data_IF_679389097330
#
_entry.id   IF_679389097330
#
_cell.length_a   1.000
_cell.length_b   1.000
_cell.length_c   1.000
_cell.angle_alpha   90.00
_cell.angle_beta   90.00
_cell.angle_gamma   90.00
#
_symmetry.space_group_name_H-M   'P 1'
#
loop_
_entity.id
_entity.type
_entity.pdbx_description
1 polymer ?
#
# COMPACT_ATOMS: atom_id res chain seq x y z
N UNK A 1 -19.25 -20.18 16.08
CA UNK A 1 -19.45 -20.62 14.51
C UNK A 1 -18.73 -21.59 14.11
N UNK A 2 -17.48 -21.97 14.41
CA UNK A 2 -16.60 -22.82 14.34
C UNK A 2 -17.08 -24.27 14.27
N UNK A 3 -18.23 -24.88 14.81
CA UNK A 3 -19.30 -25.81 14.70
C UNK A 3 -19.90 -25.92 13.47
N UNK A 4 -20.47 -24.75 12.53
CA UNK A 4 -21.12 -24.52 11.39
C UNK A 4 -20.68 -25.09 10.72
N UNK A 5 -18.71 -24.74 10.28
CA UNK A 5 -17.90 -25.01 8.95
C UNK A 5 -18.33 -26.40 8.33
N UNK A 6 -18.57 -27.50 9.30
CA UNK A 6 -18.73 -28.99 8.65
C UNK A 6 -20.06 -29.12 7.92
N UNK A 7 -21.17 -28.55 8.10
CA UNK A 7 -22.45 -28.46 7.46
C UNK A 7 -22.56 -27.65 6.30
N UNK A 8 -21.66 -26.03 6.48
CA UNK A 8 -21.28 -25.89 5.21
C UNK A 8 -20.71 -26.41 4.26
N UNK A 9 -19.26 -26.81 4.52
CA UNK A 9 -18.58 -27.76 3.49
C UNK A 9 -19.55 -28.77 3.00
N UNK A 10 -20.29 -29.76 3.90
CA UNK A 10 -21.01 -30.88 3.31
C UNK A 10 -21.96 -29.93 2.12
N UNK A 11 -22.79 -29.17 2.55
CA UNK A 11 -23.31 -28.76 1.23
C UNK A 11 -22.89 -27.93 0.12
N UNK A 12 -21.78 -27.38 0.22
CA UNK A 12 -20.69 -26.70 -0.85
C UNK A 12 -19.96 -28.02 -1.43
N UNK A 13 -19.56 -28.94 -1.11
CA UNK A 13 -18.17 -29.63 -1.35
C UNK A 13 -18.28 -30.43 -3.04
N UNK A 14 -19.79 -30.30 -3.40
CA UNK A 14 -20.17 -30.95 -4.43
C UNK A 14 -19.35 -29.61 -5.85
N UNK A 15 -19.25 -28.17 -5.42
CA UNK A 15 -19.33 -27.11 -6.43
C UNK A 15 -18.04 -26.91 -5.77
N UNK A 16 -17.45 -26.55 -4.92
CA UNK A 16 -16.35 -26.39 -4.18
C UNK A 16 -15.55 -27.44 -3.67
N UNK A 17 -14.36 -28.23 -4.15
CA UNK A 17 -13.75 -29.36 -3.69
C UNK A 17 -12.53 -29.10 -2.51
N UNK A 18 -11.91 -27.55 -2.88
CA UNK A 18 -11.33 -27.05 -2.57
C UNK A 18 -11.66 -26.95 -0.66
N UNK A 19 -12.91 -26.52 -0.30
CA UNK A 19 -13.72 -26.50 0.98
C UNK A 19 -13.36 -27.65 1.90
N UNK A 20 -13.41 -28.51 1.33
CA UNK A 20 -12.68 -30.13 2.21
C UNK A 20 -11.56 -30.26 2.48
N UNK A 21 -10.75 -29.64 1.92
CA UNK A 21 -9.12 -29.68 1.85
C UNK A 21 -8.56 -28.43 2.71
N UNK A 22 -9.22 -27.32 3.35
CA UNK A 22 -9.20 -26.15 4.21
C UNK A 22 -10.17 -26.86 5.23
N UNK A 23 -11.53 -27.52 5.49
CA UNK A 23 -12.41 -27.55 6.75
C UNK A 23 -11.38 -27.24 7.74
N UNK A 24 -10.74 -28.18 8.46
CA UNK A 24 -9.50 -28.35 9.83
C UNK A 24 -9.08 -26.90 9.63
N UNK A 25 -8.60 -26.22 8.91
CA UNK A 25 -7.80 -24.74 8.95
C UNK A 25 -9.31 -23.66 9.66
N UNK A 26 -9.78 -24.00 8.61
CA UNK A 26 -11.35 -23.28 8.74
C UNK A 26 -11.90 -23.36 9.83
N UNK A 27 -12.17 -24.34 10.62
CA UNK A 27 -12.49 -24.75 12.02
C UNK A 27 -11.64 -23.94 12.89
N UNK A 28 -10.36 -24.21 12.65
CA UNK A 28 -8.93 -23.95 13.41
C UNK A 28 -8.49 -22.28 13.84
N UNK A 29 -8.70 -21.57 12.92
CA UNK A 29 -9.15 -19.89 12.41
C UNK A 29 -10.17 -19.49 13.09
N UNK A 30 -11.28 -20.14 12.89
CA UNK A 30 -12.54 -19.68 13.57
C UNK A 30 -12.47 -19.35 15.09
N UNK A 31 -12.25 -20.67 15.73
CA UNK A 31 -11.75 -21.06 17.14
C UNK A 31 -11.02 -20.54 17.18
N UNK A 32 -9.95 -20.03 17.02
CA UNK A 32 -8.95 -19.20 17.62
C UNK A 32 -9.68 -17.65 17.59
N UNK A 33 -9.94 -17.34 16.65
CA UNK A 33 -10.40 -15.80 16.39
C UNK A 33 -12.26 -15.89 17.52
N UNK A 34 -12.74 -16.76 17.68
CA UNK A 34 -13.59 -16.72 18.66
C UNK A 34 -12.90 -16.39 20.31
N UNK A 35 -12.08 -17.80 20.54
CA UNK A 35 -11.37 -17.49 21.51
C UNK A 35 -10.79 -15.92 21.86
N UNK A 36 -9.88 -15.45 21.02
CA UNK A 36 -9.70 -13.77 20.68
C UNK A 36 -10.95 -13.24 20.78
N UNK A 37 -11.92 -13.36 20.73
CA UNK A 37 -12.90 -12.30 20.46
C UNK A 37 -13.48 -12.23 21.92
N UNK A 38 -13.79 -13.43 22.24
CA UNK A 38 -14.29 -13.29 23.61
C UNK A 38 -13.06 -12.81 24.83
N UNK A 39 -11.98 -13.31 24.31
CA UNK A 39 -10.67 -12.20 25.68
C UNK A 39 -10.84 -10.90 25.60
N UNK A 40 -10.99 -10.76 23.93
CA UNK A 40 -11.05 -8.89 23.57
C UNK A 40 -12.24 -8.43 24.24
N UNK A 41 -13.38 -9.08 24.16
CA UNK A 41 -14.85 -8.45 24.75
C UNK A 41 -14.65 -8.40 26.49
N UNK A 42 -14.03 -9.14 27.17
CA UNK A 42 -13.96 -9.30 28.73
C UNK A 42 -13.03 -8.40 28.97
N UNK A 43 -11.76 -7.95 28.26
CA UNK A 43 -10.87 -6.76 28.73
C UNK A 43 -11.77 -5.56 28.28
N UNK A 44 -12.26 -5.32 27.26
CA UNK A 44 -12.92 -4.48 26.56
C UNK A 44 -14.57 -4.08 27.48
N UNK A 45 -14.72 -4.46 28.02
CA UNK A 45 -16.26 -4.31 28.61
C UNK A 45 -15.20 -3.69 30.25
N UNK A 46 -14.24 -4.55 30.24
CA UNK A 46 -13.81 -4.05 31.97
C UNK A 46 -12.98 -2.37 32.09
N UNK A 47 -12.65 -2.06 30.54
CA UNK A 47 -12.20 -1.13 29.81
C UNK A 47 -13.12 0.15 30.07
N UNK A 48 -14.28 -0.39 29.83
CA UNK A 48 -15.05 0.35 29.47
C UNK A 48 -15.78 1.12 30.61
N UNK A 49 -15.91 -0.09 31.43
CA UNK A 49 -16.78 0.16 32.96
C UNK A 49 -16.15 1.47 33.79
N UNK A 50 -14.41 0.92 33.69
CA UNK A 50 -13.74 2.14 34.36
C UNK A 50 -13.93 3.74 33.66
N UNK A 51 -14.09 3.52 32.33
CA UNK A 51 -14.13 4.33 31.50
C UNK A 51 -15.48 5.62 31.83
N UNK A 52 -16.22 5.05 31.83
CA UNK A 52 -17.30 5.10 32.28
C UNK A 52 -18.01 5.25 33.69
N UNK A 53 -17.23 5.18 34.56
CA UNK A 53 -17.31 5.56 36.13
C UNK A 53 -17.47 6.82 35.93
N UNK A 54 -18.10 7.66 37.12
CA UNK A 54 -19.00 8.96 37.41
C UNK A 54 -18.66 9.70 36.01
N UNK A 55 -18.83 9.28 35.08
CA UNK A 55 -18.97 10.03 34.12
C UNK A 55 -20.68 10.08 33.19
N UNK A 56 -21.09 10.88 32.91
CA UNK A 56 -22.58 11.21 32.04
C UNK A 56 -22.17 10.80 30.94
N UNK A 57 -21.38 11.23 29.93
CA UNK A 57 -20.84 10.50 28.60
C UNK A 57 -19.76 9.93 28.42
N UNK A 58 -19.51 9.04 27.67
CA UNK A 58 -18.19 8.96 27.02
C UNK A 58 -17.97 9.56 25.71
N UNK A 59 -16.16 10.01 25.99
CA UNK A 59 -16.10 11.05 24.97
C UNK A 59 -15.90 9.91 23.64
N UNK A 60 -16.02 10.33 22.30
CA UNK A 60 -16.06 10.13 21.33
C UNK A 60 -14.44 9.27 21.18
N UNK A 61 -13.55 10.25 21.91
CA UNK A 61 -12.22 9.45 21.56
C UNK A 61 -11.52 8.05 22.37
N UNK A 62 -12.66 8.39 23.43
CA UNK A 62 -12.52 7.04 24.59
C UNK A 62 -13.38 6.20 24.00
N UNK A 63 -14.87 6.00 22.85
CA UNK A 63 -15.11 5.31 22.47
C UNK A 63 -14.33 5.07 20.85
N UNK A 64 -13.36 5.77 20.19
CA UNK A 64 -12.64 5.59 19.16
C UNK A 64 -11.50 4.73 19.72
N UNK A 65 -10.66 4.98 21.05
CA UNK A 65 -9.97 4.09 21.35
C UNK A 65 -10.25 3.02 21.89
N UNK A 66 -11.42 2.83 22.12
CA UNK A 66 -12.18 1.08 22.74
C UNK A 66 -12.06 0.32 21.28
N UNK A 67 -12.59 1.05 20.43
CA UNK A 67 -12.41 0.43 19.16
C UNK A 67 -11.26 -0.22 18.42
N UNK A 68 -10.38 1.22 17.80
CA UNK A 68 -9.26 0.95 17.60
C UNK A 68 -8.31 0.36 17.73
N UNK A 69 -7.95 0.19 19.01
CA UNK A 69 -6.97 -0.16 20.01
C UNK A 69 -7.25 -1.42 20.63
N UNK A 70 -8.47 -1.30 21.17
CA UNK A 70 -9.01 -2.50 21.44
C UNK A 70 -9.52 -3.32 20.86
N UNK A 71 -10.30 -3.25 19.78
CA UNK A 71 -11.30 -4.69 18.96
C UNK A 71 -12.50 -4.02 19.98
N UNK A 72 -12.93 -3.31 20.54
CA UNK A 72 -14.42 -3.46 21.45
C UNK A 72 -15.69 -2.90 20.32
N UNK A 73 -16.55 -3.62 20.05
CA UNK A 73 -17.40 -3.05 19.09
C UNK A 73 -18.28 -1.74 19.72
N UNK A 74 -18.46 -0.44 18.75
CA UNK A 74 -19.25 0.57 19.46
C UNK A 74 -20.53 0.28 19.82
N UNK A 75 -21.00 -0.61 18.77
CA UNK A 75 -22.35 -1.00 19.31
C UNK A 75 -22.64 -1.81 20.90
N UNK A 76 -21.50 -2.71 21.42
CA UNK A 76 -21.33 -3.23 22.43
C UNK A 76 -21.54 -1.89 23.55
N UNK A 77 -20.38 -1.06 22.98
CA UNK A 77 -20.40 0.32 23.68
C UNK A 77 -21.42 0.90 23.85
N UNK A 78 -22.13 1.27 22.89
CA UNK A 78 -23.31 1.88 23.47
C UNK A 78 -24.63 1.29 24.27
N UNK A 79 -24.39 0.17 24.08
CA UNK A 79 -25.67 -0.85 24.69
C UNK A 79 -25.51 -0.81 26.28
N UNK A 80 -23.92 -0.92 26.48
CA UNK A 80 -23.43 -1.30 27.90
C UNK A 80 -23.75 0.33 28.53
N UNK A 81 -23.13 1.22 27.91
CA UNK A 81 -23.09 2.63 28.43
C UNK A 81 -24.76 2.97 28.48
N UNK A 82 -25.67 3.02 27.77
CA UNK A 82 -27.19 2.50 27.90
C UNK A 82 -27.62 2.22 28.87
N UNK A 83 -26.91 1.12 29.67
CA UNK A 83 -28.25 0.33 30.97
C UNK A 83 -26.84 0.73 31.78
N UNK A 84 -25.61 1.41 32.29
CA UNK A 84 -25.64 2.73 33.05
C UNK A 84 -26.06 3.81 33.25
N UNK A 85 -26.58 4.37 32.06
CA UNK A 85 -27.04 5.84 32.07
C UNK A 85 -25.87 6.93 31.32
N UNK A 86 -25.19 6.07 31.10
CA UNK A 86 -23.99 6.95 30.61
C UNK A 86 -24.50 6.79 28.54
N UNK A 87 -23.90 8.29 28.17
CA UNK A 87 -24.34 8.43 26.81
C UNK A 87 -23.24 8.24 26.18
N UNK A 88 -23.13 8.24 25.00
CA UNK A 88 -21.85 8.12 23.84
C UNK A 88 -21.64 9.06 23.15
N UNK A 89 -20.45 9.73 23.04
CA UNK A 89 -20.65 10.69 21.61
C UNK A 89 -20.32 10.13 20.17
N UNK A 90 -21.16 9.74 19.96
CA UNK A 90 -20.94 9.16 18.20
C UNK A 90 -20.68 10.02 17.53
N UNK A 91 -20.60 11.23 17.70
CA UNK A 91 -20.47 12.22 16.33
C UNK A 91 -18.95 12.48 16.22
N UNK A 92 -18.33 12.81 17.61
CA UNK A 92 -16.51 12.68 17.63
C UNK A 92 -16.42 11.53 17.27
N UNK A 93 -16.99 9.97 18.05
CA UNK A 93 -16.25 8.49 16.87
C UNK A 93 -15.96 8.76 15.50
N UNK A 94 -17.54 8.67 14.80
CA UNK A 94 -17.33 9.23 13.98
C UNK A 94 -16.30 9.67 12.63
N UNK A 95 -15.96 11.17 13.42
CA UNK A 95 -15.12 12.07 12.94
C UNK A 95 -13.61 11.30 12.71
N UNK A 96 -13.61 10.89 13.84
CA UNK A 96 -12.23 10.45 14.08
C UNK A 96 -12.00 8.91 13.07
N UNK A 97 -12.99 7.90 13.20
CA UNK A 97 -13.06 7.08 12.10
C UNK A 97 -12.48 7.47 10.40
N UNK A 98 -13.42 9.29 9.95
CA UNK A 98 -13.14 9.23 8.43
C UNK A 98 -11.66 10.14 8.74
N UNK A 99 -11.35 10.71 9.96
CA UNK A 99 -9.75 10.99 9.60
C UNK A 99 -8.81 9.82 9.49
N UNK A 100 -9.09 8.62 10.48
CA UNK A 100 -8.68 7.54 9.88
C UNK A 100 -8.53 6.57 8.38
N UNK A 101 -9.55 7.28 7.93
CA UNK A 101 -9.88 6.20 6.43
C UNK A 101 -8.77 7.46 5.80
N UNK A 102 -9.17 8.73 5.68
CA UNK A 102 -8.36 9.91 4.96
C UNK A 102 -6.37 9.67 5.00
N UNK A 103 -5.86 9.35 6.60
CA UNK A 103 -4.74 8.98 6.29
C UNK A 103 -4.35 7.48 5.97
N UNK A 104 -5.40 6.68 6.26
CA UNK A 104 -4.98 5.34 5.20
C UNK A 104 -5.19 5.52 3.74
N UNK A 105 -5.56 6.48 3.38
CA UNK A 105 -5.59 6.90 1.58
C UNK A 105 -4.57 7.40 1.12
N UNK A 106 -4.16 8.59 1.98
CA UNK A 106 -2.66 9.33 1.50
C UNK A 106 -1.88 8.63 1.82
N UNK A 107 -1.42 7.61 3.01
CA UNK A 107 -0.41 6.74 2.96
C UNK A 107 -0.26 5.81 1.74
N UNK A 108 -1.35 5.50 0.92
CA UNK A 108 -1.36 4.39 -0.17
C UNK A 108 -1.43 5.04 -1.89
N UNK A 109 -1.26 6.37 -1.79
CA UNK A 109 -1.15 7.21 -3.08
C UNK A 109 -1.94 8.30 -3.39
N UNK A 110 -0.52 9.45 -3.03
CA UNK A 110 -0.65 10.18 -3.76
C UNK A 110 0.20 10.12 -5.32
N UNK A 111 1.23 9.52 -5.73
CA UNK A 111 1.97 9.05 -6.70
C UNK A 111 0.77 8.35 -7.65
N UNK A 112 0.48 7.00 -7.12
CA UNK A 112 -0.44 6.42 -8.21
C UNK A 112 -1.80 6.92 -8.83
N UNK A 113 -2.32 7.52 -7.59
CA UNK A 113 -3.43 8.32 -8.20
C UNK A 113 -3.38 9.71 -9.20
N UNK A 114 -2.78 10.23 -8.89
CA UNK A 114 -2.40 11.48 -10.41
C UNK A 114 -1.80 10.80 -11.26
N UNK A 115 -0.94 9.64 -11.34
CA UNK A 115 -0.53 9.15 -12.66
C UNK A 115 -1.85 8.64 -13.60
N UNK A 116 -3.02 8.18 -12.50
CA UNK A 116 -4.00 7.12 -13.52
C UNK A 116 -5.46 7.94 -13.48
N UNK A 117 -5.54 9.40 -13.35
CA UNK A 117 -6.37 10.34 -13.81
C UNK A 117 -5.89 11.12 -14.58
N UNK A 118 -4.56 11.42 -14.92
CA UNK A 118 -4.13 12.31 -16.21
C UNK A 118 -4.84 11.89 -17.72
N UNK A 119 -5.41 12.69 -18.81
CA UNK A 119 -5.72 12.42 -20.02
C UNK A 119 -4.53 11.73 -20.62
N UNK A 120 -3.37 13.00 -20.97
CA UNK A 120 -2.22 12.99 -21.50
C UNK A 120 -1.46 11.75 -21.17
N UNK A 121 -1.57 11.52 -19.84
CA UNK A 121 -0.83 10.02 -19.47
C UNK A 121 -1.61 8.74 -20.28
N UNK A 122 -2.80 8.75 -19.76
CA UNK A 122 -3.46 7.55 -20.28
C UNK A 122 -3.80 7.88 -22.46
N UNK A 123 -3.32 8.94 -22.88
CA UNK A 123 -3.21 8.91 -24.57
C UNK A 123 -1.44 8.39 -24.64
N UNK A 124 -0.89 8.60 -24.09
CA UNK A 124 0.87 8.48 -24.10
C UNK A 124 0.87 6.67 -23.94
N UNK A 125 1.38 6.54 -25.82
CA UNK A 125 1.31 4.80 -26.62
C UNK A 125 2.78 4.60 -26.76
N UNK A 126 3.49 5.62 -26.91
CA UNK A 126 4.47 5.14 -27.08
C UNK A 126 5.55 4.21 -25.95
N UNK A 127 6.43 3.42 -26.73
CA UNK A 127 7.09 1.88 -25.75
C UNK A 127 7.97 2.49 -25.05
N UNK A 128 7.90 2.42 -23.52
CA UNK A 128 9.28 2.54 -23.08
C UNK A 128 9.79 0.98 -22.40
N UNK A 129 11.16 0.98 -22.53
CA UNK A 129 11.75 -0.39 -22.02
C UNK A 129 12.64 -0.63 -21.19
N UNK A 130 12.04 -1.40 -20.15
CA UNK A 130 13.31 -1.68 -19.26
C UNK A 130 14.57 -2.71 -19.54
N UNK A 131 15.40 -2.30 -19.09
CA UNK A 131 16.91 -3.00 -18.64
C UNK A 131 17.74 -2.86 -18.20
N UNK A 132 17.32 -4.32 -17.51
CA UNK A 132 17.76 -5.59 -16.32
C UNK A 132 19.11 -4.93 -16.10
N UNK A 133 19.76 -5.54 -16.88
CA UNK A 133 21.42 -5.60 -17.41
C UNK A 133 22.26 -4.94 -16.68
N UNK A 134 22.03 -3.72 -17.00
CA UNK A 134 22.73 -2.39 -17.17
C UNK A 134 22.31 -1.33 -16.29
N UNK A 135 23.30 -0.52 -15.25
CA UNK A 135 23.17 0.43 -14.46
C UNK A 135 23.36 2.16 -14.50
N UNK A 136 23.73 1.99 -16.29
CA UNK A 136 23.78 2.71 -17.06
C UNK A 136 23.49 3.03 -17.89
N UNK A 137 22.91 4.23 -18.88
CA UNK A 137 23.20 3.78 -20.55
C UNK A 137 22.79 5.46 -21.45
N UNK A 138 22.62 5.38 -22.22
CA UNK A 138 22.12 6.89 -23.13
C UNK A 138 20.85 6.72 -23.53
N UNK A 139 19.75 7.17 -23.42
CA UNK A 139 18.34 7.22 -23.98
C UNK A 139 17.74 8.58 -24.07
N UNK A 140 16.79 8.91 -25.28
CA UNK A 140 16.41 9.37 -25.66
C UNK A 140 14.75 10.03 -24.61
N UNK A 141 14.24 11.17 -24.54
CA UNK A 141 13.32 11.14 -24.25
C UNK A 141 12.44 11.15 -24.94
N UNK A 142 11.13 10.69 -24.88
CA UNK A 142 9.98 10.21 -25.51
C UNK A 142 8.39 10.81 -24.72
N UNK A 143 8.53 11.57 -23.70
CA UNK A 143 7.60 11.94 -23.03
C UNK A 143 8.20 13.31 -21.92
N UNK A 144 7.81 14.03 -21.45
CA UNK A 144 7.58 15.01 -20.28
C UNK A 144 6.69 15.27 -19.91
N UNK A 145 6.01 15.53 -19.07
CA UNK A 145 4.62 16.17 -17.73
C UNK A 145 5.49 16.77 -16.97
N UNK A 146 3.93 17.43 -16.56
CA UNK A 146 4.29 18.43 -15.30
C UNK A 146 3.05 18.19 -14.90
N UNK A 147 2.93 18.03 -13.51
CA UNK A 147 1.15 17.66 -12.60
C UNK A 147 0.52 17.00 -13.56
N UNK A 148 1.02 15.63 -14.34
CA UNK A 148 0.14 14.95 -15.20
C UNK A 148 -0.04 15.63 -16.79
N UNK A 149 0.48 16.54 -16.99
CA UNK A 149 0.00 17.68 -18.41
C UNK A 149 1.25 17.23 -19.10
N UNK A 150 1.03 17.15 -20.68
CA UNK A 150 2.02 16.80 -21.11
C UNK A 150 3.56 17.88 -21.75
N UNK A 151 4.36 18.33 -21.82
CA UNK A 151 5.13 19.41 -22.08
C UNK A 151 6.26 19.40 -22.55
N UNK A 152 6.51 20.52 -23.46
CA UNK A 152 7.62 20.22 -24.48
C UNK A 152 9.11 20.55 -23.70
N UNK A 153 9.03 20.89 -22.37
CA UNK A 153 10.10 21.46 -21.65
C UNK A 153 9.82 20.84 -20.24
N UNK A 154 11.01 20.76 -19.25
CA UNK A 154 11.07 21.07 -17.90
C UNK A 154 12.42 21.90 -16.99
N UNK A 155 12.16 22.50 -16.30
CA UNK A 155 13.25 23.61 -16.08
C UNK A 155 13.34 23.20 -14.54
N UNK A 156 11.95 22.53 -13.59
CA UNK A 156 12.81 22.36 -12.41
C UNK A 156 12.26 21.08 -11.73
N UNK A 157 10.76 20.40 -11.94
CA UNK A 157 10.43 19.08 -11.30
C UNK A 157 9.65 18.88 -12.29
N UNK A 158 9.44 17.50 -12.59
CA UNK A 158 8.54 17.18 -13.12
C UNK A 158 8.69 15.39 -13.77
N UNK A 159 7.73 14.67 -14.48
CA UNK A 159 7.83 13.39 -14.65
C UNK A 159 8.17 13.12 -16.19
N UNK A 160 9.37 12.23 -16.46
CA UNK A 160 10.33 11.86 -17.80
C UNK A 160 10.03 10.31 -17.96
N UNK A 161 9.74 10.49 -19.09
CA UNK A 161 9.61 9.10 -19.89
C UNK A 161 11.09 9.17 -21.16
N UNK A 162 11.57 7.61 -20.86
CA UNK A 162 12.58 7.62 -21.97
C UNK A 162 12.07 6.20 -22.62
N UNK A 163 13.05 6.05 -23.83
CA UNK A 163 12.30 5.40 -24.71
C UNK A 163 12.94 3.64 -23.69
N UNK A 164 14.02 4.08 -23.42
CA UNK A 164 14.80 2.42 -22.64
C UNK A 164 15.34 3.06 -21.48
N UNK A 165 14.79 2.43 -20.54
CA UNK A 165 15.69 2.77 -18.89
C UNK A 165 16.17 2.00 -18.18
N UNK A 166 17.71 1.70 -17.51
CA UNK A 166 18.28 1.33 -16.45
C UNK A 166 17.17 1.20 -15.15
N UNK A 167 16.66 2.16 -15.01
CA UNK A 167 15.87 2.33 -13.90
C UNK A 167 14.60 1.85 -13.30
N UNK A 168 14.77 0.87 -12.33
CA UNK A 168 13.38 0.12 -11.89
C UNK A 168 12.32 0.96 -11.35
N UNK A 169 11.20 0.23 -11.73
CA UNK A 169 9.90 1.55 -11.55
C UNK A 169 9.31 0.76 -10.35
N UNK A 170 8.97 1.24 -9.23
CA UNK A 170 8.22 0.66 -7.81
C UNK A 170 7.14 -0.35 -8.28
N UNK A 171 7.16 -1.81 -7.77
CA UNK A 171 5.95 -2.23 -8.57
C UNK A 171 6.77 -3.78 -7.45
N UNK A 172 5.53 -4.82 -7.10
CA UNK A 172 5.61 -5.89 -6.22
C UNK A 172 6.25 -5.28 -5.21
N UNK A 173 6.45 -4.53 -4.38
CA UNK A 173 6.73 -4.69 -3.01
C UNK A 173 7.91 -3.94 -2.76
N UNK A 174 9.08 -4.05 -4.04
CA UNK A 174 9.92 -3.52 -4.04
C UNK A 174 9.82 -1.68 -4.39
N UNK A 175 10.82 -1.28 -3.87
CA UNK A 175 11.01 0.11 -4.22
C UNK A 175 12.01 0.66 -5.05
N UNK A 176 11.63 2.00 -5.76
CA UNK A 176 11.76 2.67 -6.87
C UNK A 176 13.71 2.58 -6.93
N UNK A 177 14.46 2.50 -8.15
CA UNK A 177 15.45 3.25 -8.12
C UNK A 177 15.50 4.83 -8.34
N UNK A 178 17.01 5.06 -7.84
CA UNK A 178 17.01 6.69 -7.74
C UNK A 178 18.61 6.76 -8.30
N UNK A 179 18.84 7.93 -8.77
CA UNK A 179 20.36 8.44 -9.97
C UNK A 179 20.51 9.46 -10.41
N UNK A 180 20.84 9.70 -11.66
CA UNK A 180 21.42 11.06 -11.87
C UNK A 180 21.06 10.54 -13.41
N UNK A 181 20.51 11.89 -13.95
CA UNK A 181 20.15 12.17 -15.31
C UNK A 181 21.97 13.00 -15.80
N UNK A 182 22.33 13.23 -17.00
CA UNK A 182 22.89 13.94 -17.34
C UNK A 182 23.29 14.04 -19.01
N UNK A 183 23.55 15.02 -19.13
CA UNK A 183 23.86 15.64 -20.41
C UNK A 183 24.45 16.76 -20.94
N UNK A 184 24.68 17.34 -22.64
CA UNK A 184 24.68 18.86 -22.67
C UNK A 184 24.28 20.16 -21.70
N UNK A 185 25.11 19.94 -20.37
CA UNK A 185 24.66 21.18 -19.70
C UNK A 185 23.28 21.13 -19.04
N UNK A 186 22.72 19.89 -18.67
CA UNK A 186 21.91 19.43 -18.05
C UNK A 186 22.46 18.35 -16.69
N UNK A 187 22.11 18.25 -15.70
CA UNK A 187 22.10 17.64 -14.84
C UNK A 187 20.67 17.76 -13.58
N UNK A 188 20.18 16.64 -13.41
CA UNK A 188 18.88 16.56 -12.98
C UNK A 188 19.21 15.06 -12.09
N UNK A 189 18.72 14.79 -11.46
CA UNK A 189 18.13 13.68 -10.08
C UNK A 189 17.04 12.64 -10.49
N UNK A 190 17.30 11.88 -10.23
CA UNK A 190 15.43 10.96 -10.65
C UNK A 190 15.91 10.69 -8.80
N UNK A 191 14.63 10.85 -8.65
CA UNK A 191 13.90 10.84 -7.09
C UNK A 191 13.28 9.52 -6.71
N UNK A 192 12.17 8.96 -8.07
CA UNK A 192 11.84 8.24 -8.01
C UNK A 192 11.30 7.44 -9.38
N UNK A 193 10.69 5.96 -9.56
CA UNK A 193 10.60 5.94 -10.84
C UNK A 193 9.29 4.89 -10.60
N UNK A 194 7.89 5.04 -11.13
CA UNK A 194 6.65 4.32 -11.22
C UNK A 194 5.90 3.88 -12.63
N UNK A 195 5.44 3.30 -12.68
CA UNK A 195 4.64 2.88 -13.83
C UNK A 195 3.36 3.39 -13.98
N UNK A 196 3.33 4.21 -15.36
CA UNK A 196 2.27 4.71 -15.78
C UNK A 196 1.16 3.90 -16.57
N UNK A 197 -0.08 3.99 -16.59
CA UNK A 197 -1.20 3.39 -17.06
C UNK A 197 -1.39 2.15 -18.25
N UNK A 198 -0.20 2.97 -19.11
CA UNK A 198 0.39 2.37 -20.62
C UNK A 198 1.61 1.31 -20.09
N UNK A 199 2.34 1.04 -19.10
CA UNK A 199 2.92 0.31 -18.41
C UNK A 199 4.47 0.87 -18.98
N UNK A 200 4.54 2.28 -18.96
CA UNK A 200 6.18 2.58 -18.83
C UNK A 200 6.46 3.18 -18.02
N UNK A 201 7.82 3.51 -17.66
CA UNK A 201 8.50 3.55 -16.75
C UNK A 201 8.60 5.45 -16.66
N UNK A 202 7.67 6.24 -15.69
CA UNK A 202 7.74 7.31 -15.42
C UNK A 202 8.57 7.92 -14.73
N UNK A 203 10.10 8.51 -14.73
CA UNK A 203 10.80 8.77 -13.81
C UNK A 203 10.32 10.45 -12.76
N UNK A 204 10.06 10.61 -11.90
CA UNK A 204 10.13 11.76 -11.20
C UNK A 204 11.50 12.38 -11.49
N UNK A 205 11.73 13.87 -11.64
CA UNK A 205 13.26 14.06 -11.73
C UNK A 205 12.92 15.57 -11.00
N UNK A 206 13.94 16.18 -10.36
CA UNK A 206 14.15 17.09 -9.96
C UNK A 206 15.51 17.60 -10.81
N UNK A 207 15.47 18.74 -11.68
CA UNK A 207 16.35 19.48 -12.67
C UNK A 207 17.17 20.42 -11.37
N UNK A 208 18.60 20.10 -11.51
CA UNK A 208 19.51 20.92 -10.48
C UNK A 208 20.08 21.85 -11.67
N UNK A 209 20.29 21.88 -12.98
CA UNK A 209 21.36 22.13 -13.88
C UNK A 209 20.41 22.01 -15.33
N UNK A 210 20.51 23.55 -16.18
CA UNK A 210 19.61 23.12 -17.42
C UNK A 210 17.98 23.17 -17.74
N UNK A 211 17.78 22.65 -18.92
CA UNK A 211 16.18 22.38 -19.43
C UNK A 211 16.28 21.30 -19.96
N UNK A 212 15.70 20.31 -19.60
CA UNK A 212 14.87 18.89 -20.11
C UNK A 212 13.86 19.35 -21.76
N UNK A 213 14.38 18.63 -22.83
CA UNK A 213 13.42 18.92 -24.01
C UNK A 213 12.77 17.61 -24.23
N UNK A 214 11.77 17.01 -25.14
CA UNK A 214 11.50 15.97 -25.89
C UNK A 214 11.93 15.96 -26.79
N UNK A 215 12.62 14.94 -27.01
CA UNK A 215 13.77 14.49 -27.86
C UNK A 215 15.06 14.68 -27.64
N UNK A 216 15.61 15.01 -26.65
CA UNK A 216 16.92 14.81 -26.24
C UNK A 216 17.37 13.97 -25.83
N UNK A 217 18.31 13.47 -25.76
CA UNK A 217 19.59 12.38 -25.58
C UNK A 217 20.40 12.24 -24.41
N UNK A 218 20.19 11.90 -23.06
CA UNK A 218 20.65 12.02 -21.66
C UNK A 218 21.39 10.31 -21.72
N UNK A 219 22.45 10.64 -20.47
CA UNK A 219 22.85 9.66 -19.65
C UNK A 219 22.27 9.14 -18.45
N UNK A 220 21.93 8.10 -18.40
CA UNK A 220 21.72 7.46 -17.45
C UNK A 220 21.86 6.69 -16.47
N UNK A 221 22.10 7.22 -15.48
CA UNK A 221 23.36 6.39 -14.21
C UNK A 221 22.12 5.96 -12.59
N UNK A 222 22.03 4.93 -12.52
CA UNK A 222 21.36 4.11 -11.31
C UNK A 222 22.72 4.51 -10.18
N UNK A 223 21.72 4.76 -8.72
CA UNK A 223 22.70 4.79 -8.11
C UNK A 223 23.12 2.89 -7.59
N UNK A 224 23.99 2.50 -7.47
CA UNK A 224 24.45 1.17 -8.18
C UNK A 224 24.16 0.47 -6.41
N UNK A 225 24.59 1.57 -5.45
CA UNK A 225 24.99 0.75 -3.82
C UNK A 225 23.61 0.53 -3.42
N UNK A 226 22.42 1.69 -3.82
CA UNK A 226 21.12 1.29 -3.68
C UNK A 226 20.12 0.32 -4.06
N UNK A 227 20.42 0.40 -5.28
CA UNK A 227 19.91 -0.70 -6.14
C UNK A 227 20.34 -2.00 -5.85
N UNK A 228 21.37 -2.47 -5.31
CA UNK A 228 22.32 -3.76 -4.89
C UNK A 228 21.55 -3.92 -3.77
N UNK A 229 21.08 -2.88 -2.61
CA UNK A 229 20.32 -2.82 -1.34
C UNK A 229 19.27 -3.37 -1.59
N UNK A 230 18.78 -2.91 -2.21
CA UNK A 230 16.97 -2.83 -2.82
C UNK A 230 16.90 -4.70 -3.46
N UNK A 231 18.01 -5.10 -4.39
CA UNK A 231 17.99 -6.52 -4.36
C UNK A 231 17.96 -7.25 -3.20
N UNK A 232 19.11 -6.90 -2.72
CA UNK A 232 19.23 -8.04 -1.35
C UNK A 232 18.04 -7.83 -0.86
N UNK A 233 17.60 -7.22 0.06
CA UNK A 233 15.97 -7.40 0.66
C UNK A 233 15.19 -7.72 0.07
N UNK A 234 14.96 -7.82 -1.25
CA UNK A 234 13.81 -8.66 -2.23
C UNK A 234 13.92 -9.97 -2.52
N UNK A 235 15.28 -10.15 -2.50
CA UNK A 235 15.82 -11.76 -2.00
C UNK A 235 15.59 -12.27 -0.74
N UNK A 236 15.88 -11.48 0.46
CA UNK A 236 15.68 -11.47 1.63
C UNK A 236 14.07 -12.27 2.07
N UNK A 237 13.05 -10.60 1.59
CA UNK A 237 12.11 -11.25 1.67
C UNK A 237 11.73 -12.06 1.18
N UNK A 238 11.99 -12.98 -0.17
CA UNK A 238 11.62 -14.21 -0.76
C UNK A 238 11.90 -15.49 0.07
N UNK A 239 13.80 -15.79 0.58
CA UNK A 239 13.90 -16.37 1.16
C UNK A 239 12.97 -16.73 2.52
N UNK A 240 12.92 -15.62 3.25
CA UNK A 240 11.93 -15.18 4.62
C UNK A 240 10.54 -15.76 3.87
N UNK A 241 9.57 -15.48 2.94
CA UNK A 241 8.95 -15.82 2.77
C UNK A 241 8.67 -17.77 2.56
N UNK A 242 9.49 -18.41 1.97
CA UNK A 242 9.91 -19.83 1.69
C UNK A 242 10.61 -20.42 2.90
N UNK A 243 10.76 -19.73 3.81
CA UNK A 243 11.47 -20.67 5.10
C UNK A 243 10.29 -20.56 5.92
N UNK A 244 8.93 -19.77 5.81
CA UNK A 244 7.93 -19.29 6.66
C UNK A 244 7.11 -20.69 6.44
N UNK A 245 6.66 -20.94 4.93
CA UNK A 245 6.15 -22.12 4.35
C UNK A 245 6.23 -23.10 4.51
N UNK A 246 8.09 -23.24 4.92
CA UNK A 246 8.27 -24.63 4.84
C UNK A 246 7.89 -24.97 6.65
N UNK A 247 8.24 -23.99 7.61
CA UNK A 247 7.64 -23.78 9.03
C UNK A 247 6.75 -23.71 9.58
N UNK A 248 5.91 -23.80 8.49
CA UNK A 248 4.42 -23.28 9.06
C UNK A 248 3.38 -24.35 8.14
N UNK A 249 3.88 -25.27 7.64
CA UNK A 249 3.45 -26.21 6.55
C UNK A 249 1.92 -25.60 6.24
N UNK A 250 1.52 -25.25 4.80
CA UNK A 250 0.66 -24.75 3.84
C UNK A 250 -0.19 -23.45 4.54
N UNK A 251 0.17 -22.21 5.68
CA UNK A 251 -0.91 -21.10 5.58
C UNK A 251 -0.22 -20.32 5.54
N UNK A 252 0.52 -19.86 4.32
CA UNK A 252 0.86 -18.46 4.23
C UNK A 252 0.63 -18.20 2.61
N UNK A 253 0.03 -17.89 2.06
CA UNK A 253 -0.20 -17.30 0.87
C UNK A 253 0.57 -15.94 0.97
N UNK A 254 1.35 -15.78 0.34
CA UNK A 254 1.71 -14.01 0.12
C UNK A 254 1.15 -13.27 -1.03
N UNK A 255 -0.40 -12.77 -0.28
CA UNK A 255 -0.32 -12.07 -1.92
C UNK A 255 -0.02 -10.64 -2.00
#
# INVERSE_FOLDING_TARGET
>A
MYKLVPTVVKKYRDFYPELSKKEDMVISLIKAEEERFVKTLSSGESLLMEMIQDKKTLSGEDAFKLYDTFGFPLDLTKEIAAEKGVGVDVETFQKLMEMQRERARNARGEIESFHKQSKDLLEFKEKSVFSYDLLSMDSKIIGLFVDGKRVNSIDKEGDVIFEETPFYAEMGGQVSDTGLLSGKGVLAKVNGVSIAPNKQNIHRVTIEEGVLREGDTLHLSVDRERRHLIERNHSATHLLHSALMEVKKKHVDQK
#
